data_IF_749713519086
#
_entry.id   IF_749713519086
#
_cell.length_a   1.000
_cell.length_b   1.000
_cell.length_c   1.000
_cell.angle_alpha   90.00
_cell.angle_beta   90.00
_cell.angle_gamma   90.00
#
_symmetry.space_group_name_H-M   'P 1'
#
loop_
_entity.id
_entity.type
_entity.pdbx_description
1 polymer ?
#
# COMPACT_ATOMS: atom_id res chain seq x y z
N UNK A 1 -1.73 -13.17 2.41
CA UNK A 1 -2.48 -14.08 3.34
C UNK A 1 -2.28 -14.96 3.78
N UNK A 2 -1.60 -15.66 5.00
CA UNK A 2 -1.04 -16.60 4.86
C UNK A 2 -2.43 -17.96 5.21
N UNK A 3 -2.73 -18.99 4.49
CA UNK A 3 -3.41 -19.89 4.26
C UNK A 3 -4.62 -19.95 4.99
N UNK A 4 -5.67 -19.01 5.07
CA UNK A 4 -6.67 -20.23 5.67
C UNK A 4 -7.11 -21.59 5.20
N UNK A 5 -6.92 -22.25 6.52
CA UNK A 5 -7.02 -23.56 6.37
C UNK A 5 -5.35 -25.12 7.15
N UNK A 6 -4.23 -23.81 7.30
CA UNK A 6 -3.92 -24.39 8.25
C UNK A 6 -3.82 -24.19 9.80
N UNK A 7 -4.58 -25.47 10.45
CA UNK A 7 -4.96 -25.50 11.55
C UNK A 7 -3.74 -26.28 12.67
N UNK A 8 -3.29 -26.14 13.38
CA UNK A 8 -1.74 -26.44 14.10
C UNK A 8 -2.17 -26.49 15.62
N UNK A 9 -2.96 -27.18 15.98
CA UNK A 9 -3.42 -27.28 17.74
C UNK A 9 -2.82 -27.38 18.64
N UNK A 10 -1.43 -28.23 18.38
CA UNK A 10 -0.03 -27.95 19.16
C UNK A 10 0.46 -26.92 19.11
N UNK A 11 0.81 -25.69 18.69
CA UNK A 11 0.65 -24.39 18.41
C UNK A 11 0.45 -23.91 19.76
N UNK A 12 1.30 -23.65 20.56
CA UNK A 12 1.44 -22.93 22.30
C UNK A 12 1.92 -21.88 22.09
N UNK A 13 3.24 -21.41 20.81
CA UNK A 13 3.94 -20.14 21.01
C UNK A 13 4.11 -19.76 19.47
N UNK A 14 4.09 -18.64 19.46
CA UNK A 14 4.31 -17.96 17.56
C UNK A 14 5.66 -16.85 17.82
N UNK A 15 6.46 -16.83 17.82
CA UNK A 15 7.32 -15.80 17.51
C UNK A 15 7.14 -14.55 15.99
N UNK A 16 6.84 -13.71 16.07
CA UNK A 16 6.95 -12.39 15.03
C UNK A 16 8.29 -11.71 15.38
N UNK A 17 9.03 -11.77 14.40
CA UNK A 17 10.45 -11.28 14.45
C UNK A 17 10.53 -10.52 13.33
N UNK A 18 10.97 -9.06 13.57
CA UNK A 18 10.80 -7.83 12.71
C UNK A 18 9.29 -7.20 12.67
N UNK A 19 8.56 -7.33 13.32
CA UNK A 19 7.42 -7.02 13.60
C UNK A 19 6.91 -6.03 12.89
N UNK A 20 7.91 -5.06 12.41
CA UNK A 20 7.84 -3.45 12.03
C UNK A 20 8.53 -3.36 10.53
N UNK A 21 8.66 -4.58 10.10
CA UNK A 21 8.91 -4.75 8.36
C UNK A 21 7.67 -4.07 7.67
N UNK A 22 7.23 -4.03 8.04
CA UNK A 22 5.60 -3.92 7.14
C UNK A 22 5.72 -2.35 7.18
N UNK A 23 5.86 -1.71 8.13
CA UNK A 23 5.52 -0.43 8.35
C UNK A 23 6.32 0.55 7.75
N UNK A 24 7.30 -0.29 7.45
CA UNK A 24 8.83 1.10 6.30
C UNK A 24 8.20 0.57 4.83
N UNK A 25 7.40 0.33 4.54
CA UNK A 25 6.94 0.19 3.07
C UNK A 25 6.42 0.67 2.82
N UNK A 26 7.19 1.59 1.74
CA UNK A 26 6.09 3.28 0.95
C UNK A 26 4.55 2.91 0.10
N UNK A 27 3.85 2.28 1.59
CA UNK A 27 2.90 2.11 0.96
C UNK A 27 1.88 2.65 1.72
N UNK A 28 0.60 3.55 1.23
CA UNK A 28 -0.57 3.81 2.03
C UNK A 28 -0.85 2.42 2.83
N UNK A 29 -1.33 1.58 2.55
CA UNK A 29 -1.96 0.42 3.56
C UNK A 29 -0.94 -0.37 4.20
N UNK A 30 0.25 -0.13 4.30
CA UNK A 30 1.49 -0.84 5.23
C UNK A 30 1.49 -1.06 7.03
N UNK A 31 0.40 -0.02 7.37
CA UNK A 31 -0.08 0.36 8.53
C UNK A 31 -1.31 -1.51 8.74
N UNK A 32 -2.15 -0.80 7.70
CA UNK A 32 -3.47 -1.83 7.58
C UNK A 32 -2.30 -3.54 7.68
N UNK A 33 -1.98 -3.59 5.94
CA UNK A 33 -1.24 -5.03 5.95
C UNK A 33 -1.18 -5.26 7.30
N UNK A 34 0.17 -4.76 7.94
CA UNK A 34 1.28 -5.49 9.06
C UNK A 34 -0.13 -5.58 10.40
N UNK A 35 -0.84 -4.42 10.75
CA UNK A 35 -2.48 -5.27 11.84
C UNK A 35 -2.52 -6.28 11.63
N UNK A 36 -3.28 -6.54 10.76
CA UNK A 36 -3.52 -7.88 10.09
C UNK A 36 -2.66 -8.96 9.46
N UNK A 37 -1.87 -8.84 9.75
CA UNK A 37 -1.14 -10.20 9.60
C UNK A 37 -0.39 -10.48 11.39
N UNK A 38 0.33 -9.25 12.00
CA UNK A 38 -0.11 -9.72 13.19
C UNK A 38 -1.35 -9.94 14.11
N UNK A 39 -1.98 -9.56 13.91
CA UNK A 39 -3.57 -10.02 14.60
C UNK A 39 -3.83 -11.15 13.78
N UNK A 40 -3.27 -11.66 12.52
CA UNK A 40 -3.83 -13.25 12.31
C UNK A 40 -2.75 -13.77 12.91
N UNK A 41 -1.64 -14.00 12.64
CA UNK A 41 -0.43 -14.77 13.20
C UNK A 41 -1.11 -15.26 14.88
N UNK A 42 -1.38 -14.29 15.50
CA UNK A 42 -1.62 -14.10 16.91
C UNK A 42 -2.59 -14.92 16.93
N UNK A 43 -3.58 -14.96 16.05
CA UNK A 43 -4.60 -15.39 16.51
C UNK A 43 -4.78 -17.34 16.18
N UNK A 44 -3.47 -17.47 15.96
CA UNK A 44 -3.22 -19.17 15.38
C UNK A 44 -2.90 -19.63 16.82
N UNK A 45 -2.04 -19.12 17.81
CA UNK A 45 -1.79 -19.30 18.93
C UNK A 45 -3.00 -19.33 19.73
N UNK A 46 -3.19 -18.33 19.82
CA UNK A 46 -4.95 -18.00 20.92
C UNK A 46 -5.85 -18.62 20.40
N UNK A 47 -6.16 -19.83 19.45
CA UNK A 47 -6.77 -21.22 18.82
C UNK A 47 -6.99 -22.08 19.76
N UNK A 48 -5.54 -22.50 20.07
CA UNK A 48 -5.54 -23.95 21.04
C UNK A 48 -5.81 -23.81 22.23
N UNK A 49 -6.56 -24.77 22.70
CA UNK A 49 -7.24 -25.35 23.73
C UNK A 49 -6.09 -24.76 25.11
N UNK A 50 -4.95 -25.75 25.05
CA UNK A 50 -3.93 -25.40 25.60
C UNK A 50 -3.26 -24.06 25.91
N UNK A 51 -4.09 -22.99 25.75
CA UNK A 51 -3.50 -21.52 25.35
C UNK A 51 -2.18 -21.23 24.50
N UNK A 52 -2.16 -19.94 24.57
CA UNK A 52 -1.08 -19.74 23.42
C UNK A 52 -0.29 -18.02 24.22
N UNK A 53 0.84 -18.30 23.47
CA UNK A 53 1.89 -17.25 23.63
C UNK A 53 2.34 -16.50 22.51
N UNK A 54 2.37 -14.88 22.18
CA UNK A 54 2.70 -14.32 21.26
C UNK A 54 3.72 -13.82 22.00
N UNK A 55 4.80 -13.75 20.69
CA UNK A 55 6.24 -12.66 21.25
C UNK A 55 6.26 -12.21 19.82
N UNK A 56 6.11 -10.23 19.99
CA UNK A 56 6.70 -9.89 18.75
C UNK A 56 7.25 -8.86 19.20
N UNK A 57 8.62 -9.38 18.10
CA UNK A 57 9.99 -8.55 18.15
C UNK A 57 9.86 -7.61 17.10
N UNK A 58 10.20 -6.30 17.82
CA UNK A 58 10.28 -4.85 16.67
C UNK A 58 11.40 -4.35 17.38
N UNK A 59 11.69 -3.17 16.54
CA UNK A 59 12.54 -1.60 16.98
C UNK A 59 11.68 -0.80 17.02
N UNK A 60 9.82 -0.40 17.09
CA UNK A 60 9.45 0.27 17.33
C UNK A 60 8.40 -0.29 18.19
N UNK A 61 8.11 -0.30 19.72
CA UNK A 61 7.59 -1.43 20.14
C UNK A 61 6.20 0.24 21.18
N UNK A 62 6.90 1.11 20.59
CA UNK A 62 5.73 2.32 20.87
C UNK A 62 4.66 2.50 19.67
N UNK A 63 5.07 2.03 18.58
CA UNK A 63 4.22 2.12 17.07
C UNK A 63 2.71 1.74 17.81
N UNK A 64 1.72 2.71 17.47
CA UNK A 64 0.43 2.59 17.43
C UNK A 64 -0.03 1.14 17.00
N UNK A 65 0.55 0.41 15.83
CA UNK A 65 0.03 -0.55 15.35
C UNK A 65 0.54 -1.72 16.16
N UNK A 66 1.68 -1.53 16.65
CA UNK A 66 2.09 -2.59 17.25
C UNK A 66 1.68 -2.91 18.64
N UNK A 67 0.91 -1.69 19.50
CA UNK A 67 0.26 -1.89 20.59
C UNK A 67 -0.81 -2.02 20.51
N UNK A 68 -1.85 -1.83 19.10
CA UNK A 68 -2.67 -2.03 18.95
C UNK A 68 -3.23 -3.80 18.63
N UNK A 69 -1.82 -4.40 17.93
CA UNK A 69 -1.92 -5.36 17.28
C UNK A 69 -1.31 -6.52 18.66
N UNK A 70 -0.93 -6.18 19.79
CA UNK A 70 -0.34 -7.16 20.88
C UNK A 70 -1.85 -6.71 21.61
N UNK A 71 -2.71 -6.21 21.70
CA UNK A 71 -3.51 -6.10 22.35
C UNK A 71 -5.04 -6.64 22.01
N UNK A 72 -5.07 -6.64 20.34
CA UNK A 72 -5.95 -7.02 19.37
C UNK A 72 -6.87 -6.53 19.20
N UNK A 73 -6.06 -5.38 19.71
CA UNK A 73 -7.29 -3.65 20.03
C UNK A 73 -7.77 -3.40 18.52
N UNK A 74 -8.75 -4.03 17.69
CA UNK A 74 -9.20 -3.04 15.81
C UNK A 74 -9.59 -2.08 16.45
N UNK A 75 -10.48 -1.90 17.55
CA UNK A 75 -11.28 -0.71 17.24
C UNK A 75 -10.78 0.64 17.38
N UNK A 76 -9.47 0.68 18.10
CA UNK A 76 -8.27 1.72 18.69
C UNK A 76 -7.52 1.80 17.16
N UNK A 77 -7.22 0.64 16.57
CA UNK A 77 -6.17 0.72 15.75
C UNK A 77 -7.30 1.82 14.63
N UNK A 78 -8.35 1.14 14.11
CA UNK A 78 -9.26 1.29 13.02
C UNK A 78 -8.90 3.25 13.11
N UNK A 79 -10.05 3.89 14.50
CA UNK A 79 -10.20 4.86 14.50
C UNK A 79 -9.20 5.81 14.40
N UNK A 80 -7.76 5.32 14.79
CA UNK A 80 -6.09 5.90 14.60
C UNK A 80 -6.09 5.91 12.77
N UNK A 81 -6.04 5.10 12.18
CA UNK A 81 -5.44 4.75 10.97
C UNK A 81 -6.33 5.69 9.71
N UNK A 82 -7.68 5.59 10.08
CA UNK A 82 -8.86 5.94 9.56
C UNK A 82 -8.71 7.72 9.69
N UNK A 83 -8.34 7.96 10.92
CA UNK A 83 -8.07 9.55 11.15
C UNK A 83 -6.75 10.37 10.30
N UNK A 84 -5.45 9.30 10.29
CA UNK A 84 -4.34 9.68 9.15
C UNK A 84 -4.60 9.43 7.90
N UNK A 85 -5.67 8.62 7.69
CA UNK A 85 -6.23 8.49 6.24
C UNK A 85 -6.97 9.59 5.44
N UNK A 86 -7.41 10.08 6.53
CA UNK A 86 -8.38 11.48 5.96
C UNK A 86 -7.75 12.62 6.00
N UNK A 87 -6.77 12.28 7.24
CA UNK A 87 -5.77 14.18 7.05
C UNK A 87 -5.22 14.22 5.64
N UNK A 88 -4.25 12.83 5.64
CA UNK A 88 -3.40 12.82 4.19
C UNK A 88 -4.19 12.55 2.94
N UNK A 89 -5.36 12.35 2.94
CA UNK A 89 -5.39 12.49 1.69
C UNK A 89 -6.19 10.93 0.96
N UNK A 90 -5.85 10.16 1.78
CA UNK A 90 -6.01 8.58 1.34
C UNK A 90 -7.34 7.70 1.15
N UNK A 91 -7.26 6.85 0.43
CA UNK A 91 -8.42 6.14 0.68
C UNK A 91 -8.78 5.28 1.65
N UNK A 92 -10.46 5.85 2.24
CA UNK A 92 -11.51 5.95 1.53
C UNK A 92 -11.61 7.44 1.11
N UNK A 93 -11.07 8.43 1.37
CA UNK A 93 -11.40 9.46 1.16
C UNK A 93 -10.90 10.72 0.28
N UNK A 94 -9.75 9.69 -0.48
CA UNK A 94 -10.12 9.88 -1.98
C UNK A 94 -9.66 8.72 -2.75
N UNK A 95 -9.82 9.27 -4.41
CA UNK A 95 -9.38 8.43 -4.78
C UNK A 95 -8.12 8.05 -5.35
N UNK A 96 -7.68 6.44 -6.09
CA UNK A 96 -5.93 6.79 -6.08
C UNK A 96 -6.13 6.21 -7.57
N UNK A 97 -5.35 6.71 -8.75
CA UNK A 97 -5.16 6.01 -10.00
C UNK A 97 -3.68 5.86 -10.01
N UNK A 98 -3.08 4.95 -10.57
CA UNK A 98 -1.64 4.46 -11.23
C UNK A 98 -1.02 4.29 -12.40
N UNK A 99 -0.55 5.09 -12.86
CA UNK A 99 -0.13 4.59 -14.28
C UNK A 99 1.21 3.95 -14.00
N UNK A 100 1.01 2.68 -14.46
CA UNK A 100 2.53 1.79 -14.37
C UNK A 100 3.10 1.72 -16.03
N UNK A 101 4.22 2.35 -16.23
CA UNK A 101 5.15 2.20 -17.60
C UNK A 101 5.71 0.90 -17.65
N UNK A 102 6.13 -0.23 -18.21
CA UNK A 102 6.99 -1.19 -17.90
C UNK A 102 8.06 -1.40 -19.06
N UNK A 103 8.94 -1.83 -18.90
CA UNK A 103 9.65 -2.67 -20.30
C UNK A 103 11.22 -3.28 -20.39
N UNK A 104 11.65 -3.54 -21.05
CA UNK A 104 13.18 -4.20 -20.93
C UNK A 104 14.04 -3.06 -20.74
N UNK A 105 14.26 -1.54 -21.01
CA UNK A 105 15.04 -0.61 -22.10
C UNK A 105 14.49 -0.16 -20.59
N UNK A 106 15.32 0.66 -19.24
CA UNK A 106 15.38 1.39 -18.82
C UNK A 106 15.25 3.17 -19.15
N UNK A 107 16.37 3.25 -20.04
CA UNK A 107 16.06 4.69 -20.66
C UNK A 107 14.62 4.72 -21.19
N UNK A 108 14.10 3.74 -22.03
CA UNK A 108 13.35 4.13 -22.62
C UNK A 108 12.09 4.04 -21.79
N UNK A 109 11.47 3.32 -20.75
CA UNK A 109 10.56 3.17 -19.67
C UNK A 109 10.22 4.94 -19.14
N UNK A 110 11.99 5.47 -18.62
CA UNK A 110 11.86 6.26 -17.97
C UNK A 110 11.53 7.60 -19.19
N UNK A 111 12.07 7.89 -20.06
CA UNK A 111 11.41 8.65 -21.48
C UNK A 111 9.74 8.50 -21.19
N UNK A 112 9.56 6.82 -21.37
CA UNK A 112 7.92 7.12 -21.53
C UNK A 112 7.20 7.97 -20.41
N UNK A 113 7.49 7.68 -19.35
CA UNK A 113 7.27 8.39 -18.01
C UNK A 113 6.86 9.62 -17.79
N UNK A 114 8.40 10.38 -18.76
CA UNK A 114 8.24 11.72 -18.31
C UNK A 114 7.31 11.95 -19.15
N UNK A 115 7.54 11.88 -20.84
CA UNK A 115 6.55 11.88 -21.71
C UNK A 115 4.92 11.94 -21.18
N UNK A 116 4.32 10.92 -20.18
CA UNK A 116 3.15 10.94 -20.20
C UNK A 116 2.49 11.63 -19.13
N UNK A 117 3.53 11.79 -17.70
CA UNK A 117 3.62 12.75 -17.33
C UNK A 117 3.53 14.51 -17.28
N UNK A 118 4.54 15.10 -18.40
CA UNK A 118 3.80 16.39 -18.97
C UNK A 118 2.72 16.37 -19.97
N UNK A 119 2.52 15.19 -20.54
CA UNK A 119 0.94 15.33 -21.28
C UNK A 119 0.04 15.40 -20.01
N UNK A 120 -0.23 15.08 -19.05
CA UNK A 120 -1.20 14.77 -17.93
C UNK A 120 -0.94 15.90 -17.78
N UNK A 121 -0.03 16.51 -17.66
CA UNK A 121 -0.21 17.98 -16.24
C UNK A 121 -0.56 19.11 -17.72
N UNK A 122 -0.31 18.94 -18.92
CA UNK A 122 -1.25 19.79 -19.56
C UNK A 122 -2.81 19.32 -20.19
N UNK A 123 -3.25 18.41 -19.51
CA UNK A 123 -4.78 18.24 -19.76
C UNK A 123 -4.94 19.02 -18.94
N UNK A 124 -4.72 18.73 -17.34
CA UNK A 124 -4.99 19.19 -16.37
C UNK A 124 -5.85 21.18 -16.29
N UNK A 125 -7.21 20.97 -16.26
CA UNK A 125 -7.49 22.34 -16.21
C UNK A 125 -6.94 23.12 -14.86
N UNK A 126 -7.09 24.26 -14.39
CA UNK A 126 -6.79 24.89 -13.73
C UNK A 126 -7.61 24.63 -12.10
N UNK A 127 -8.84 24.16 -11.92
CA UNK A 127 -9.53 23.51 -11.20
C UNK A 127 -8.95 21.90 -10.49
N UNK A 128 -8.78 21.58 -11.53
CA UNK A 128 -8.27 19.72 -11.20
C UNK A 128 -6.67 19.72 -10.88
N UNK A 129 -5.81 20.54 -11.31
CA UNK A 129 -4.50 20.93 -10.74
C UNK A 129 -4.73 21.46 -8.80
N UNK A 130 -5.86 22.40 -8.70
CA UNK A 130 -6.16 22.09 -7.41
C UNK A 130 -6.33 20.94 -6.41
N UNK A 131 -6.79 19.89 -7.06
CA UNK A 131 -7.98 19.35 -6.37
C UNK A 131 -6.89 17.72 -6.86
N UNK A 132 -6.47 17.47 -7.85
CA UNK A 132 -5.50 16.44 -8.30
C UNK A 132 -4.28 16.53 -8.12
N UNK A 133 -3.55 15.87 -7.22
CA UNK A 133 -2.11 15.82 -6.76
C UNK A 133 -1.53 14.72 -7.94
N UNK A 134 0.09 14.97 -8.44
CA UNK A 134 0.36 13.95 -9.23
C UNK A 134 1.71 13.88 -8.59
N UNK A 135 1.77 12.80 -8.33
CA UNK A 135 3.11 11.90 -7.86
C UNK A 135 3.95 11.30 -8.60
N UNK A 136 5.07 11.79 -9.00
CA UNK A 136 6.01 11.15 -10.34
C UNK A 136 6.26 12.29 -11.23
N UNK A 137 6.57 11.43 -12.67
CA UNK A 137 7.09 10.20 -12.93
C UNK A 137 8.18 9.81 -11.65
N UNK A 138 8.11 8.60 -11.18
CA UNK A 138 9.33 8.25 -10.61
C UNK A 138 8.93 6.42 -10.72
N UNK A 139 10.64 5.66 -10.40
CA UNK A 139 10.72 4.04 -10.54
C UNK A 139 9.55 3.29 -9.36
N UNK A 140 8.84 2.60 -9.44
CA UNK A 140 8.44 1.40 -8.79
C UNK A 140 8.73 1.18 -7.68
N UNK A 141 8.66 1.19 -6.09
CA UNK A 141 9.51 0.68 -5.36
C UNK A 141 10.25 -0.27 -5.92
N UNK A 142 9.77 -1.68 -6.16
CA UNK A 142 10.47 -2.38 -6.66
C UNK A 142 10.68 -2.02 -8.72
N UNK A 143 12.02 -1.72 -8.59
CA UNK A 143 12.50 -0.85 -9.86
C UNK A 143 12.55 -2.02 -11.39
N UNK A 144 12.98 -3.00 -10.49
CA UNK A 144 12.91 -4.21 -11.73
C UNK A 144 11.71 -5.43 -11.68
N UNK A 145 11.13 -6.24 -11.82
CA UNK A 145 10.26 -7.50 -11.86
C UNK A 145 10.15 -7.90 -13.08
N UNK A 146 10.40 -9.22 -12.92
CA UNK A 146 10.92 -10.70 -14.23
C UNK A 146 11.49 -9.87 -15.46
N UNK A 147 12.44 -9.20 -15.36
CA UNK A 147 13.30 -8.41 -16.16
C UNK A 147 12.90 -6.95 -16.78
N UNK A 148 11.68 -6.65 -15.81
CA UNK A 148 10.95 -5.62 -16.66
C UNK A 148 11.38 -4.30 -15.94
N UNK A 149 12.05 -3.24 -16.41
CA UNK A 149 12.18 -1.57 -15.25
C UNK A 149 10.66 -1.44 -15.57
N UNK A 150 10.30 -0.78 -14.30
CA UNK A 150 8.96 -0.35 -13.88
C UNK A 150 9.11 1.45 -13.36
N UNK A 151 8.18 2.01 -13.87
CA UNK A 151 7.98 3.24 -13.60
C UNK A 151 6.48 3.62 -13.54
N UNK A 152 6.04 4.73 -12.19
CA UNK A 152 4.81 4.77 -12.06
C UNK A 152 4.67 6.20 -12.35
N UNK A 153 3.77 6.59 -12.80
CA UNK A 153 2.79 8.12 -12.13
C UNK A 153 1.40 7.24 -10.92
N UNK A 154 1.46 8.57 -9.79
CA UNK A 154 0.26 8.31 -9.34
C UNK A 154 -0.85 9.32 -9.01
N UNK A 155 -1.66 9.56 -9.13
CA UNK A 155 -2.79 10.69 -9.50
C UNK A 155 -3.92 10.54 -7.93
N UNK A 156 -3.83 11.67 -7.40
CA UNK A 156 -4.34 11.39 -5.64
C UNK A 156 -5.56 12.52 -5.50
N UNK A 157 -7.07 12.26 -5.37
CA UNK A 157 -7.89 13.06 -5.68
C UNK A 157 -9.16 12.74 -5.40
N UNK A 158 -10.20 13.56 -5.38
CA UNK A 158 -11.86 13.16 -5.41
C UNK A 158 -12.12 12.35 -6.90
N UNK A 159 -11.74 12.60 -7.70
CA UNK A 159 -11.84 12.07 -9.41
C UNK A 159 -11.00 12.01 -10.25
N UNK A 160 -9.70 11.27 -10.08
CA UNK A 160 -8.48 11.31 -10.73
C UNK A 160 -8.68 10.87 -12.17
N UNK A 161 -9.79 9.98 -11.99
CA UNK A 161 -10.26 9.33 -13.25
C UNK A 161 -10.99 10.04 -14.09
N UNK A 162 -11.28 10.73 -13.90
CA UNK A 162 -12.05 12.01 -15.13
C UNK A 162 -10.80 12.72 -15.83
N UNK A 163 -9.79 13.06 -15.13
CA UNK A 163 -8.27 13.39 -16.43
C UNK A 163 -8.36 12.46 -17.22
N UNK A 164 -8.38 11.26 -17.40
CA UNK A 164 -8.02 10.05 -18.06
C UNK A 164 -8.81 9.70 -19.18
N UNK A 165 -10.07 10.20 -18.80
CA UNK A 165 -11.46 9.81 -19.70
C UNK A 165 -10.98 10.27 -21.05
N UNK A 166 -11.09 9.20 -22.02
CA UNK A 166 -10.81 9.71 -23.53
C UNK A 166 -9.54 10.16 -24.15
N UNK A 167 -8.56 9.83 -23.08
CA UNK A 167 -7.24 9.79 -23.70
C UNK A 167 -6.41 8.94 -23.39
N UNK A 168 -6.00 8.59 -24.65
CA UNK A 168 -4.20 7.68 -25.14
C UNK A 168 -3.59 7.13 -23.96
N UNK A 169 -3.29 6.74 -23.39
CA UNK A 169 -1.74 6.45 -22.41
C UNK A 169 -0.85 5.49 -23.03
N UNK A 170 -1.61 4.76 -24.30
CA UNK A 170 -0.28 3.74 -24.94
C UNK A 170 -0.74 2.38 -24.45
N UNK A 171 -0.22 1.43 -24.16
CA UNK A 171 -0.01 0.50 -23.90
C UNK A 171 -0.37 0.02 -22.08
N UNK A 172 0.09 1.14 -21.32
CA UNK A 172 0.30 1.26 -20.31
C UNK A 172 -0.84 0.53 -19.06
N UNK A 173 -0.27 -0.15 -17.99
CA UNK A 173 -1.11 -0.43 -17.01
C UNK A 173 -1.79 0.52 -16.13
N UNK A 174 -3.15 0.90 -16.12
CA UNK A 174 -3.88 1.70 -15.26
C UNK A 174 -4.69 1.38 -14.57
N UNK A 175 -4.34 1.19 -13.11
CA UNK A 175 -5.04 0.72 -12.01
C UNK A 175 -5.98 1.51 -11.47
N UNK A 176 -7.41 1.92 -11.42
CA UNK A 176 -7.91 2.32 -10.28
C UNK A 176 -8.20 2.11 -8.47
N UNK A 177 -7.81 2.54 -7.80
CA UNK A 177 -7.63 2.51 -6.48
C UNK A 177 -6.91 1.51 -6.45
N UNK A 178 -5.76 1.35 -6.77
CA UNK A 178 -5.17 0.41 -6.32
C UNK A 178 -4.95 -0.59 -4.87
N UNK A 179 -4.48 -1.57 -4.76
CA UNK A 179 -4.45 -2.64 -3.54
C UNK A 179 -3.21 -2.32 -2.13
N UNK A 180 -2.24 -2.03 -3.80
CA UNK A 180 -0.20 -0.95 -3.66
C UNK A 180 -0.12 0.01 -4.39
N UNK A 181 0.78 0.20 -4.03
CA UNK A 181 2.03 1.21 -4.51
C UNK A 181 3.06 0.97 -4.85
N UNK A 182 3.57 -0.73 -4.11
CA UNK A 182 4.34 -1.04 -4.11
C UNK A 182 4.92 -1.94 -5.91
#
# INVERSE_FOLDING_TARGET
MLAKGLDLPRVTLVGVILADVGLNLPDYRASERTFQLLTQVSGRAGRSPLGGKVVLQTFSPEHFVIRTAAKHDYQAFYTKEIAYRRDLGYPPFARLVRIEMRGRDPERVENESRHIAGAIQQWMTPTQRRQIEMIGPVPCFFERVAGNYRWQIILRGPDPLSLLRGRSLGENRIEVDPPSLL
#
